data_IF_606223994730
#
_entry.id   IF_606223994730
#
_cell.length_a   1.000
_cell.length_b   1.000
_cell.length_c   1.000
_cell.angle_alpha   90.00
_cell.angle_beta   90.00
_cell.angle_gamma   90.00
#
_symmetry.space_group_name_H-M   'P 1'
#
loop_
_entity.id
_entity.type
_entity.pdbx_description
1 polymer ?
#
# COMPACT_ATOMS: atom_id res chain seq x y z
N UNK A 1 7.65 -15.56 3.17
CA UNK A 1 6.45 -16.90 2.57
C UNK A 1 6.09 -16.59 1.20
N UNK A 2 5.72 -17.53 0.31
CA UNK A 2 5.25 -16.77 -0.93
C UNK A 2 3.55 -16.62 -0.93
N UNK A 3 3.04 -15.39 -1.61
CA UNK A 3 1.73 -14.93 -1.69
C UNK A 3 1.52 -14.52 -2.92
N UNK A 4 0.27 -15.11 -3.26
CA UNK A 4 -0.58 -14.19 -4.45
C UNK A 4 -1.20 -12.94 -3.83
N UNK A 5 -1.36 -12.06 -4.90
CA UNK A 5 -2.07 -10.64 -4.59
C UNK A 5 -2.58 -9.86 -5.76
N UNK A 6 -4.08 -9.53 -5.53
CA UNK A 6 -4.88 -8.79 -6.44
C UNK A 6 -4.87 -7.39 -6.05
N UNK A 7 -4.01 -6.09 -6.58
CA UNK A 7 -4.20 -4.40 -6.78
C UNK A 7 -5.22 -4.80 -7.58
N UNK A 8 -6.13 -3.79 -7.35
CA UNK A 8 -6.90 -2.90 -7.65
C UNK A 8 -7.37 -0.82 -7.53
N UNK A 9 -7.18 -0.40 -8.62
CA UNK A 9 -6.83 0.92 -8.77
C UNK A 9 -7.96 1.17 -9.30
N UNK A 10 -8.38 2.25 -9.07
CA UNK A 10 -9.55 2.46 -9.73
C UNK A 10 -9.99 3.69 -9.48
N UNK A 11 -10.54 4.69 -10.39
CA UNK A 11 -10.95 5.81 -9.87
C UNK A 11 -11.98 6.11 -9.37
N UNK A 12 -11.62 7.24 -8.16
CA UNK A 12 -12.76 7.26 -7.25
C UNK A 12 -14.40 8.11 -8.02
N UNK A 13 -15.27 8.35 -7.40
CA UNK A 13 -16.11 9.13 -7.76
C UNK A 13 -16.17 10.73 -7.37
N UNK A 14 -15.81 11.44 -8.18
CA UNK A 14 -15.18 12.92 -7.95
C UNK A 14 -16.01 13.91 -6.95
N UNK A 15 -16.26 14.46 -6.18
CA UNK A 15 -17.50 15.54 -5.66
C UNK A 15 -17.44 16.67 -6.53
N UNK A 16 -18.01 17.55 -6.76
CA UNK A 16 -18.12 18.79 -7.92
C UNK A 16 -17.27 19.72 -6.86
N UNK A 17 -16.95 19.50 -5.86
CA UNK A 17 -16.13 20.74 -4.84
C UNK A 17 -14.96 20.46 -4.45
N UNK A 18 -14.66 19.05 -5.05
CA UNK A 18 -13.00 19.00 -4.36
C UNK A 18 -12.50 19.23 -5.94
N UNK A 19 -11.10 19.64 -5.92
CA UNK A 19 -10.07 20.02 -7.00
C UNK A 19 -8.97 18.80 -7.16
N UNK A 20 -9.31 17.37 -6.16
CA UNK A 20 -8.50 16.45 -6.23
C UNK A 20 -9.45 15.14 -6.86
N UNK A 21 -8.54 14.95 -7.58
CA UNK A 21 -8.95 13.34 -7.85
C UNK A 21 -8.32 12.27 -6.50
N UNK A 22 -9.05 11.31 -6.28
CA UNK A 22 -8.75 10.19 -5.76
C UNK A 22 -9.01 8.46 -6.28
N UNK A 23 -8.16 7.91 -6.31
CA UNK A 23 -8.44 6.50 -6.50
C UNK A 23 -8.82 5.72 -5.65
N UNK A 24 -9.52 4.84 -6.33
CA UNK A 24 -9.81 3.82 -4.67
C UNK A 24 -8.84 2.61 -5.29
N UNK A 25 -7.97 2.22 -3.54
CA UNK A 25 -7.11 1.41 -3.87
C UNK A 25 -7.55 0.21 -2.90
N UNK A 26 -7.46 -1.03 -3.46
CA UNK A 26 -7.88 -2.63 -2.50
C UNK A 26 -6.35 -3.20 -2.90
N UNK A 27 -6.09 -4.23 -1.68
CA UNK A 27 -4.66 -4.86 -2.37
C UNK A 27 -5.64 -6.48 -1.53
N UNK A 28 -5.67 -7.51 -1.73
CA UNK A 28 -5.86 -8.61 -1.63
C UNK A 28 -5.19 -9.58 -1.80
N UNK A 29 -4.11 -10.50 -0.73
CA UNK A 29 -3.01 -11.42 -0.55
C UNK A 29 -3.97 -12.39 0.20
N UNK A 30 -3.49 -14.08 -0.39
CA UNK A 30 -3.48 -15.16 -0.05
C UNK A 30 -2.59 -16.19 -0.27
N UNK A 31 -2.44 -17.06 0.57
CA UNK A 31 -1.51 -18.24 0.63
C UNK A 31 -1.12 -18.54 -0.63
N UNK A 32 0.18 -18.91 -1.03
CA UNK A 32 0.28 -19.32 -2.84
C UNK A 32 -0.20 -20.89 -2.53
N UNK A 33 0.62 -21.89 -1.92
CA UNK A 33 0.17 -23.06 -1.64
C UNK A 33 -1.28 -23.33 -1.05
N UNK A 34 -1.60 -22.41 -0.18
CA UNK A 34 -3.52 -23.29 0.63
C UNK A 34 -4.34 -22.35 -0.03
N UNK A 35 -4.32 -21.45 -0.73
CA UNK A 35 -4.99 -20.52 -1.36
C UNK A 35 -5.77 -19.74 -0.04
N UNK A 36 -5.48 -19.79 1.47
CA UNK A 36 -6.18 -19.11 2.69
C UNK A 36 -5.99 -17.85 2.74
N UNK A 37 -6.49 -17.32 3.08
CA UNK A 37 -6.58 -15.30 3.35
C UNK A 37 -5.60 -14.76 4.25
N UNK A 38 -4.37 -14.17 4.02
CA UNK A 38 -3.85 -13.81 4.60
C UNK A 38 -4.00 -11.76 5.08
N UNK A 39 -4.22 -11.40 3.97
CA UNK A 39 -4.28 -9.68 4.42
C UNK A 39 -5.48 -9.21 2.77
N UNK A 40 -6.02 -8.19 3.57
CA UNK A 40 -6.58 -7.40 2.82
C UNK A 40 -6.73 -5.90 3.45
N UNK A 41 -6.13 -4.94 2.40
CA UNK A 41 -6.39 -3.27 2.76
C UNK A 41 -7.25 -2.66 1.67
N UNK A 42 -8.13 -1.67 2.16
CA UNK A 42 -8.69 -0.79 1.43
C UNK A 42 -8.40 0.41 1.20
N UNK A 43 -8.48 1.28 0.64
CA UNK A 43 -8.23 3.02 0.66
C UNK A 43 -8.25 3.50 -0.36
N UNK A 44 -7.83 5.20 -0.33
CA UNK A 44 -7.59 5.72 -1.51
C UNK A 44 -6.58 6.05 -1.47
N UNK A 45 -5.86 6.40 -2.54
CA UNK A 45 -4.78 7.17 -3.06
C UNK A 45 -5.00 8.70 -3.94
N UNK A 46 -4.42 9.86 -3.65
CA UNK A 46 -4.37 10.66 -4.21
C UNK A 46 -3.49 11.14 -4.76
N UNK A 47 -2.97 12.53 -5.59
CA UNK A 47 -1.76 13.12 -5.83
C UNK A 47 -1.88 14.22 -6.48
N UNK A 48 -1.32 15.43 -5.65
CA UNK A 48 -1.55 16.74 -6.11
C UNK A 48 -0.57 17.18 -7.44
N UNK A 49 -1.16 18.44 -7.83
CA UNK A 49 -0.27 19.22 -9.25
C UNK A 49 1.37 18.90 -9.37
N UNK A 50 1.20 18.76 -7.71
CA UNK A 50 3.25 19.09 -7.49
C UNK A 50 3.67 17.51 -7.42
N UNK A 51 2.89 16.40 -7.92
CA UNK A 51 2.98 14.99 -7.29
C UNK A 51 3.22 14.52 -6.08
N UNK A 52 2.96 15.60 -5.11
CA UNK A 52 2.95 15.16 -3.32
C UNK A 52 1.79 13.95 -3.80
N UNK A 53 1.76 12.95 -3.15
CA UNK A 53 1.05 11.74 -3.66
C UNK A 53 0.56 11.70 -1.71
N UNK A 54 -0.77 11.01 -1.43
CA UNK A 54 -1.08 10.27 -0.04
C UNK A 54 -1.72 9.50 0.05
N UNK A 55 -1.17 8.02 0.29
CA UNK A 55 -2.10 6.98 0.28
C UNK A 55 -3.17 6.80 1.77
N UNK A 56 -4.28 6.66 1.99
CA UNK A 56 -4.92 6.33 3.27
C UNK A 56 -5.52 4.31 3.05
N UNK A 57 -5.32 3.54 4.14
CA UNK A 57 -5.72 2.68 4.02
C UNK A 57 -6.50 2.14 5.45
N UNK A 58 -7.03 0.53 5.56
CA UNK A 58 -7.43 0.21 6.69
C UNK A 58 -7.42 -1.34 6.31
N UNK A 59 -6.49 -1.89 7.47
CA UNK A 59 -6.47 -3.44 7.15
C UNK A 59 -7.37 -4.21 7.52
N UNK A 60 -7.52 -5.17 7.11
CA UNK A 60 -8.50 -6.30 8.16
C UNK A 60 -7.41 -6.80 9.34
N UNK A 61 -6.41 -6.73 9.39
CA UNK A 61 -5.44 -6.74 10.73
C UNK A 61 -5.69 -6.04 11.54
N UNK A 62 -6.70 -4.61 11.46
CA UNK A 62 -7.01 -3.51 12.45
C UNK A 62 -6.26 -2.59 12.54
N UNK A 63 -5.66 -2.22 11.85
CA UNK A 63 -5.25 -1.18 11.53
C UNK A 63 -5.16 -0.15 10.41
N UNK A 64 -4.85 1.52 10.48
CA UNK A 64 -5.14 2.07 9.72
C UNK A 64 -3.67 2.67 9.41
N UNK A 65 -3.50 3.06 7.94
CA UNK A 65 -1.89 4.32 7.77
C UNK A 65 -2.36 5.21 7.03
N UNK A 66 -1.54 6.13 7.23
CA UNK A 66 -1.48 7.22 6.43
C UNK A 66 -0.03 7.44 5.71
N UNK A 67 0.09 7.25 4.72
CA UNK A 67 1.43 7.19 3.92
C UNK A 67 1.35 8.84 3.32
N UNK A 68 2.44 8.90 3.30
CA UNK A 68 2.77 10.55 1.66
C UNK A 68 4.21 10.22 1.25
N UNK A 69 3.98 10.80 0.46
CA UNK A 69 5.19 10.71 -0.62
C UNK A 69 5.21 11.42 -1.36
N UNK A 70 5.82 11.02 -3.41
CA UNK A 70 5.70 11.33 -4.14
C UNK A 70 6.47 10.97 -5.05
N UNK A 71 5.20 11.28 -6.49
CA UNK A 71 5.49 10.32 -7.31
C UNK A 71 6.28 11.54 -8.11
N UNK A 72 7.28 10.57 -8.97
CA UNK A 72 8.38 10.78 -10.13
C UNK A 72 7.85 9.83 -11.29
N UNK A 73 8.19 9.69 -12.44
CA UNK A 73 7.98 9.07 -13.74
C UNK A 73 8.60 7.89 -13.31
N UNK A 74 7.35 6.56 -13.41
CA UNK A 74 7.35 4.59 -13.15
C UNK A 74 7.77 4.98 -11.77
N UNK A 75 7.75 5.70 -10.74
CA UNK A 75 7.91 5.33 -9.62
C UNK A 75 6.80 6.54 -8.61
N UNK A 76 6.58 5.74 -7.40
CA UNK A 76 5.99 6.31 -6.07
C UNK A 76 6.32 5.45 -4.94
N UNK A 77 7.09 6.86 -4.07
CA UNK A 77 7.55 6.15 -2.33
C UNK A 77 6.34 6.99 -1.89
N UNK A 78 6.13 5.84 -0.53
CA UNK A 78 5.38 6.32 0.27
C UNK A 78 5.55 5.82 0.99
N UNK A 79 6.12 6.72 2.29
CA UNK A 79 6.42 6.38 4.32
C UNK A 79 5.25 6.84 4.73
N UNK A 80 5.34 6.24 5.54
CA UNK A 80 4.24 6.06 6.87
C UNK A 80 4.10 7.53 7.39
N UNK A 81 3.70 8.41 7.66
CA UNK A 81 3.32 9.57 8.46
C UNK A 81 2.02 9.44 9.64
N UNK A 82 1.61 8.26 9.73
CA UNK A 82 0.88 8.12 11.05
C UNK A 82 -0.33 6.63 10.85
N UNK A 83 -0.06 5.91 12.08
CA UNK A 83 -0.88 4.16 12.00
C UNK A 83 -1.25 4.22 13.15
N UNK A 84 -3.03 4.15 12.66
CA UNK A 84 -4.13 4.04 13.79
C UNK A 84 -4.18 2.14 14.17
N UNK A 85 -4.53 1.84 15.28
CA UNK A 85 -4.71 0.85 15.81
C UNK A 85 -5.75 0.46 16.47
N UNK A 86 -7.22 -0.30 16.23
CA UNK A 86 -8.23 -0.64 17.30
C UNK A 86 -7.53 -1.45 18.30
N UNK A 87 -8.18 -1.05 19.42
CA UNK A 87 -7.94 -1.19 20.93
C UNK A 87 -7.50 -2.77 21.01
N UNK A 88 -8.25 -3.96 20.39
CA UNK A 88 -8.35 -5.09 20.44
C UNK A 88 -7.72 -5.96 19.61
N UNK A 89 -7.24 -5.34 18.48
CA UNK A 89 -6.42 -6.36 17.30
C UNK A 89 -4.91 -6.84 17.54
N UNK A 90 -4.62 -7.64 17.32
CA UNK A 90 -3.45 -8.23 17.50
C UNK A 90 -2.16 -6.61 17.63
N UNK A 91 -1.84 -6.48 18.91
CA UNK A 91 -0.65 -5.43 18.37
C UNK A 91 0.29 -5.92 17.44
N UNK A 92 0.40 -5.99 16.46
CA UNK A 92 2.23 -6.21 15.44
C UNK A 92 3.16 -4.44 15.74
N UNK A 93 3.61 -5.05 16.27
CA UNK A 93 4.51 -3.87 16.42
C UNK A 93 4.94 -3.17 15.35
N UNK A 94 4.91 -2.78 14.03
CA UNK A 94 4.50 -1.93 13.34
C UNK A 94 5.24 -0.36 13.65
N UNK A 95 5.87 0.04 13.83
CA UNK A 95 6.36 1.70 14.10
C UNK A 95 6.68 2.49 12.76
N UNK A 96 6.96 1.84 11.70
CA UNK A 96 6.95 2.45 10.45
C UNK A 96 7.30 1.47 9.32
N UNK A 97 7.15 2.37 8.02
CA UNK A 97 6.59 1.72 6.92
C UNK A 97 7.32 2.23 5.43
N UNK A 98 7.49 2.12 4.85
CA UNK A 98 8.28 2.64 3.23
C UNK A 98 7.23 2.03 2.27
N UNK A 99 6.71 2.11 1.14
CA UNK A 99 5.91 1.55 0.46
C UNK A 99 6.48 2.10 -0.90
N UNK A 100 6.88 1.18 -1.97
CA UNK A 100 7.53 1.57 -3.05
C UNK A 100 6.54 1.18 -4.38
N UNK A 101 6.17 1.80 -5.08
CA UNK A 101 5.77 1.22 -6.71
C UNK A 101 6.89 1.32 -7.48
N UNK A 102 7.20 0.55 -8.32
CA UNK A 102 7.93 0.64 -9.71
C UNK A 102 7.28 -0.05 -11.11
N UNK A 103 6.94 0.85 -11.62
CA UNK A 103 6.26 0.90 -13.30
C UNK A 103 7.55 0.78 -14.30
N UNK A 104 7.48 -0.80 -14.71
CA UNK A 104 8.61 -1.59 -15.52
C UNK A 104 7.91 -1.30 -16.53
N UNK A 105 6.93 -1.90 -17.10
CA UNK A 105 6.43 -1.01 -18.76
C UNK A 105 4.86 -0.82 -18.50
N UNK A 106 3.76 -1.37 -19.43
CA UNK A 106 2.55 -0.91 -19.75
C UNK A 106 2.10 -2.42 -18.82
N UNK A 107 2.63 -3.40 -18.87
CA UNK A 107 2.31 -4.83 -18.06
C UNK A 107 2.73 -4.92 -16.99
N UNK A 108 4.21 -4.46 -16.65
CA UNK A 108 4.73 -5.06 -15.13
C UNK A 108 4.44 -4.11 -14.26
N UNK A 109 4.04 -3.86 -12.82
CA UNK A 109 4.13 -3.55 -11.94
C UNK A 109 5.00 -3.87 -11.03
N UNK A 110 6.31 -3.57 -9.82
CA UNK A 110 6.50 -4.19 -8.86
C UNK A 110 5.76 -3.25 -7.81
N UNK A 111 5.53 -3.91 -6.45
CA UNK A 111 5.91 -2.77 -5.44
C UNK A 111 6.77 -3.80 -4.19
N UNK A 112 7.03 -2.82 -3.69
CA UNK A 112 7.65 -3.14 -2.19
C UNK A 112 7.53 -2.83 -0.91
N UNK A 113 7.62 -3.35 -0.24
CA UNK A 113 6.68 -3.09 1.18
C UNK A 113 8.08 -3.10 2.23
N UNK A 114 9.20 -2.35 2.79
CA UNK A 114 9.26 -2.62 3.77
C UNK A 114 8.88 -1.82 5.47
N UNK A 115 9.64 -2.21 6.34
CA UNK A 115 9.01 -2.23 7.61
C UNK A 115 10.00 -1.63 8.67
N UNK A 116 9.30 -1.33 9.88
CA UNK A 116 10.64 -1.16 10.98
C UNK A 116 9.24 -1.55 12.00
N UNK A 117 9.64 -2.35 13.18
CA UNK A 117 9.10 -2.40 13.66
C UNK A 117 9.99 -2.12 15.43
N UNK A 118 8.94 -2.77 16.56
CA UNK A 118 9.57 -2.15 18.14
C UNK A 118 10.62 -2.79 18.01
N UNK A 119 10.84 -3.94 17.74
CA UNK A 119 12.05 -5.22 17.62
C UNK A 119 13.21 -4.99 16.72
N UNK A 120 12.55 -4.84 15.50
CA UNK A 120 13.62 -4.96 14.06
C UNK A 120 12.77 -3.92 12.72
N UNK A 121 13.67 -3.43 12.52
CA UNK A 121 15.62 -3.24 12.68
C UNK A 121 15.51 -1.72 13.83
N UNK A 122 16.18 -2.05 14.06
CA UNK A 122 16.95 -0.77 15.39
C UNK A 122 16.59 0.43 14.68
N UNK A 123 17.01 0.95 13.01
CA UNK A 123 17.06 1.72 12.53
C UNK A 123 16.99 1.37 10.71
N UNK A 124 16.18 2.09 9.99
CA UNK A 124 15.93 1.91 8.41
C UNK A 124 14.75 1.33 9.12
N UNK A 125 14.71 0.60 7.47
CA UNK A 125 13.72 -0.48 7.21
C UNK A 125 14.20 -1.75 6.99
N UNK A 126 13.53 -2.78 7.12
CA UNK A 126 13.82 -3.94 6.39
C UNK A 126 12.66 -4.62 5.75
N UNK A 127 13.36 -5.13 4.34
CA UNK A 127 12.12 -5.59 2.97
C UNK A 127 11.13 -6.51 4.12
N UNK A 128 9.87 -6.35 4.06
CA UNK A 128 8.56 -7.21 4.13
C UNK A 128 7.95 -8.12 3.12
N UNK A 129 7.75 -7.27 2.03
CA UNK A 129 7.08 -7.77 0.47
C UNK A 129 7.71 -7.03 -0.02
N UNK A 130 7.73 -8.28 -1.45
CA UNK A 130 8.41 -8.07 -2.62
C UNK A 130 6.94 -8.38 -3.62
N UNK A 131 6.45 -7.69 -4.62
CA UNK A 131 5.57 -8.24 -5.90
C UNK A 131 5.59 -7.69 -6.73
N UNK A 132 5.69 -8.31 -7.91
CA UNK A 132 5.64 -8.42 -9.21
C UNK A 132 4.03 -8.86 -9.58
N UNK A 133 3.23 -7.70 -10.23
CA UNK A 133 2.23 -7.71 -10.73
C UNK A 133 2.18 -7.53 -12.27
N UNK A 134 1.55 -8.41 -12.49
CA UNK A 134 1.04 -8.06 -14.42
C UNK A 134 -0.44 -8.12 -14.82
N UNK A 135 -0.11 -6.68 -15.30
CA UNK A 135 -1.62 -5.85 -15.79
C UNK A 135 -2.62 -7.24 -16.32
N UNK A 136 -4.05 -7.33 -15.19
CA UNK A 136 -5.21 -7.99 -16.49
C UNK A 136 -5.46 -7.30 -17.42
N UNK A 137 -5.60 -8.17 -18.44
CA UNK A 137 -6.40 -7.77 -19.99
C UNK A 137 -8.03 -7.57 -19.58
N UNK A 138 -8.70 -6.53 -19.39
CA UNK A 138 -9.65 -5.71 -19.16
C UNK A 138 -10.29 -6.15 -20.29
#
# INVERSE_FOLDING_TARGET
MTFGEELVILEAPMAKSSNVQFLNFSARAWSHSTKDHFHDEWGFVTVDPNGNATLMTTGNNGFTTYEVGVVRPNKLVLTLKDIGRISFSRDLPVEDLRRTFIKHDDTYMEQILEMRTATHPKQGYLEHTRVIYTKQKM
#
